data_IF_648625770869
#
_entry.id   IF_648625770869
#
_cell.length_a   1.000
_cell.length_b   1.000
_cell.length_c   1.000
_cell.angle_alpha   90.00
_cell.angle_beta   90.00
_cell.angle_gamma   90.00
#
_symmetry.space_group_name_H-M   'P 1'
#
loop_
_entity.id
_entity.type
_entity.pdbx_description
1 polymer ?
#
# COMPACT_ATOMS: atom_id res chain seq x y z
N UNK A 1 3.93 8.16 -9.32
CA UNK A 1 5.02 7.68 -8.65
C UNK A 1 4.89 5.65 -7.86
N UNK A 2 6.41 5.52 -8.83
CA UNK A 2 5.79 4.16 -7.53
C UNK A 2 6.73 3.79 -6.17
N UNK A 3 5.88 3.30 -5.33
CA UNK A 3 5.67 2.39 -4.41
C UNK A 3 5.84 1.06 -3.98
N UNK A 4 6.94 0.54 -3.18
CA UNK A 4 7.62 -0.68 -2.92
C UNK A 4 6.78 -0.97 -1.65
N UNK A 5 5.98 -1.61 -1.63
CA UNK A 5 5.16 -2.35 -0.30
C UNK A 5 5.15 -3.45 0.28
N UNK A 6 5.27 -4.15 1.09
CA UNK A 6 5.68 -4.99 2.26
C UNK A 6 4.16 -5.29 2.52
N UNK A 7 3.44 -6.66 2.13
CA UNK A 7 2.38 -6.16 2.52
C UNK A 7 1.76 -7.51 3.61
N UNK A 8 1.61 -7.58 4.78
CA UNK A 8 1.10 -8.64 5.91
C UNK A 8 -0.21 -8.51 6.06
N UNK A 9 -1.00 -9.29 5.25
CA UNK A 9 -2.20 -9.70 5.61
C UNK A 9 -2.80 -10.24 6.78
N UNK A 10 -4.11 -10.55 7.56
CA UNK A 10 -4.65 -10.93 8.88
C UNK A 10 -3.90 -10.47 10.32
N UNK A 11 -3.64 -8.91 10.16
CA UNK A 11 -3.24 -8.55 10.97
C UNK A 11 -4.74 -7.93 11.94
N UNK A 12 -4.24 -7.75 13.58
CA UNK A 12 -5.09 -7.66 14.31
C UNK A 12 -6.24 -5.93 13.65
N UNK A 13 -5.32 -4.97 13.42
CA UNK A 13 -5.79 -3.77 12.60
C UNK A 13 -5.00 -3.23 11.27
N UNK A 14 -5.65 -2.94 10.08
CA UNK A 14 -5.10 -1.91 9.01
C UNK A 14 -4.37 -0.75 9.11
N UNK A 15 -2.83 -0.61 9.54
CA UNK A 15 -1.99 -0.03 9.32
C UNK A 15 -0.83 0.27 8.68
N UNK A 16 -0.18 1.79 8.57
CA UNK A 16 1.21 1.40 7.74
C UNK A 16 2.05 1.39 9.55
N UNK A 17 2.75 0.17 8.79
CA UNK A 17 3.64 -0.07 10.34
C UNK A 17 5.64 0.24 10.21
N UNK A 18 5.65 1.23 9.66
CA UNK A 18 7.04 1.53 8.65
C UNK A 18 7.36 1.08 7.65
N UNK A 19 9.00 0.60 7.63
CA UNK A 19 9.99 -0.14 6.87
C UNK A 19 9.97 -1.62 6.88
N UNK A 20 10.00 -2.39 6.23
CA UNK A 20 10.83 -3.56 5.77
C UNK A 20 12.03 -3.59 4.89
N UNK A 21 13.35 -3.24 5.21
CA UNK A 21 14.01 -2.88 4.50
C UNK A 21 13.62 -1.90 3.53
N UNK A 22 14.22 -1.91 2.12
CA UNK A 22 13.58 -0.40 1.26
C UNK A 22 11.83 -0.29 0.97
N UNK A 23 10.70 -1.13 1.71
CA UNK A 23 9.71 -1.64 1.37
C UNK A 23 9.12 -0.60 1.94
N UNK A 24 7.77 0.03 2.44
CA UNK A 24 7.16 0.19 3.23
C UNK A 24 5.80 -1.02 3.63
N UNK A 25 6.05 -0.89 4.67
CA UNK A 25 5.29 -2.09 5.45
C UNK A 25 3.81 -1.84 5.93
N UNK A 26 2.93 -2.34 5.04
CA UNK A 26 2.07 -2.09 5.42
C UNK A 26 1.12 -3.36 5.89
N UNK A 27 0.08 -2.91 7.11
CA UNK A 27 -0.91 -4.56 7.51
C UNK A 27 -1.92 -4.23 7.19
N UNK A 28 -2.80 -5.37 6.69
CA UNK A 28 -4.18 -5.44 6.38
C UNK A 28 -4.92 -6.14 7.24
N UNK A 29 -6.09 -6.13 7.98
CA UNK A 29 -6.70 -6.90 8.59
C UNK A 29 -7.34 -7.68 7.68
N UNK A 30 -7.33 -7.56 6.19
CA UNK A 30 -7.94 -8.53 5.85
C UNK A 30 -7.38 -9.73 5.41
N UNK A 31 -8.06 -11.55 5.36
CA UNK A 31 -7.15 -12.33 5.76
C UNK A 31 -6.47 -12.94 3.82
N UNK A 32 -5.32 -13.58 3.84
CA UNK A 32 -5.10 -13.41 3.28
C UNK A 32 -5.57 -14.85 1.59
N UNK A 33 -6.89 -14.50 1.69
CA UNK A 33 -7.52 -14.87 0.46
C UNK A 33 -7.92 -13.97 -0.67
N UNK A 34 -8.03 -14.71 -1.91
CA UNK A 34 -7.53 -14.37 -2.75
C UNK A 34 -8.27 -13.16 -3.15
N UNK A 35 -7.40 -12.19 -3.53
CA UNK A 35 -7.92 -10.55 -4.25
C UNK A 35 -7.83 -9.42 -2.45
N UNK A 36 -8.37 -10.12 -1.40
CA UNK A 36 -9.06 -9.06 -0.38
C UNK A 36 -7.90 -8.43 0.22
N UNK A 37 -6.84 -9.15 0.52
CA UNK A 37 -5.79 -8.57 0.82
C UNK A 37 -5.32 -7.33 -0.19
N UNK A 38 -5.17 -7.11 -1.27
CA UNK A 38 -4.58 -6.27 -2.78
C UNK A 38 -5.98 -5.37 -2.25
N UNK A 39 -7.27 -5.39 -2.35
CA UNK A 39 -8.39 -4.87 -2.62
C UNK A 39 -8.42 -3.55 -0.89
N UNK A 40 -7.52 -4.27 0.24
CA UNK A 40 -7.62 -3.51 1.33
C UNK A 40 -6.55 -3.29 1.22
N UNK A 41 -5.14 -3.16 0.79
CA UNK A 41 -4.36 -2.37 0.58
C UNK A 41 -4.37 -1.09 -0.40
N UNK A 42 -5.14 -1.11 -1.47
CA UNK A 42 -5.56 -0.50 -2.71
C UNK A 42 -6.82 0.81 -1.48
N UNK A 43 -7.50 0.39 -0.69
CA UNK A 43 -7.88 1.37 0.04
C UNK A 43 -7.60 1.94 0.93
N UNK A 44 -6.61 1.21 1.88
CA UNK A 44 -5.86 1.76 2.79
C UNK A 44 -4.78 3.04 2.06
N UNK A 45 -4.30 2.71 1.08
CA UNK A 45 -3.44 3.82 0.51
C UNK A 45 -4.45 4.79 -0.01
N UNK A 46 -5.29 4.63 -1.01
CA UNK A 46 -6.26 5.99 -1.38
C UNK A 46 -6.85 6.69 -0.90
N UNK A 47 -7.12 6.10 1.10
CA UNK A 47 -7.70 6.76 2.35
C UNK A 47 -6.40 7.97 2.78
N UNK A 48 -5.29 7.04 2.92
CA UNK A 48 -4.28 7.18 3.28
C UNK A 48 -3.55 8.89 2.14
N UNK A 49 -3.50 8.40 1.30
CA UNK A 49 -3.16 9.56 0.30
C UNK A 49 -3.88 10.61 -0.73
N UNK A 50 -5.30 10.32 0.13
CA UNK A 50 -6.37 11.43 -0.43
C UNK A 50 -6.73 11.24 -1.96
N UNK A 51 -6.40 9.99 -2.68
CA UNK A 51 -6.62 9.99 -4.10
C UNK A 51 -7.41 9.18 -4.19
N UNK A 52 -7.93 8.89 -5.22
CA UNK A 52 -8.91 7.91 -5.54
C UNK A 52 -8.45 6.31 -6.26
N UNK A 53 -9.34 5.31 -5.83
CA UNK A 53 -8.89 4.33 -5.72
C UNK A 53 -8.35 3.43 -7.10
N UNK A 54 -9.30 4.45 -8.23
CA UNK A 54 -8.35 4.15 -9.81
C UNK A 54 -7.09 4.77 -9.67
N UNK A 55 -6.30 5.90 -9.54
CA UNK A 55 -5.34 6.33 -9.64
C UNK A 55 -4.07 5.58 -8.69
N UNK A 56 -4.23 4.68 -7.85
CA UNK A 56 -3.73 3.05 -7.51
C UNK A 56 -3.47 1.84 -8.16
N UNK A 57 -2.76 1.58 -9.01
CA UNK A 57 -2.86 0.32 -9.99
C UNK A 57 -1.46 -0.54 -9.21
N UNK A 58 -1.94 -1.79 -9.09
CA UNK A 58 -0.66 -1.97 -8.68
C UNK A 58 -0.15 -3.34 -9.82
N UNK A 59 1.26 -2.61 -9.88
CA UNK A 59 2.25 -2.89 -11.53
C UNK A 59 2.68 -4.37 -10.97
N UNK A 60 2.83 -5.04 -10.08
CA UNK A 60 3.41 -6.08 -9.71
C UNK A 60 3.19 -7.15 -8.42
N UNK A 61 3.14 -7.94 -8.29
CA UNK A 61 3.25 -9.07 -6.68
C UNK A 61 1.62 -9.23 -6.46
N UNK A 62 1.07 -9.24 -7.06
CA UNK A 62 -0.44 -9.59 -7.04
C UNK A 62 -0.59 -10.93 -6.08
N UNK A 63 0.11 -12.29 -6.07
CA UNK A 63 0.51 -13.41 -5.28
C UNK A 63 1.30 -13.56 -4.46
N UNK A 64 2.34 -12.18 -4.35
CA UNK A 64 3.21 -11.95 -3.36
C UNK A 64 3.01 -10.90 -1.89
N UNK A 65 3.74 -11.54 -1.43
CA UNK A 65 3.53 -10.32 -0.19
C UNK A 65 3.98 -8.36 -0.45
N UNK A 66 5.43 -8.98 -1.32
CA UNK A 66 6.19 -7.42 -1.41
C UNK A 66 4.91 -7.22 -3.16
N UNK A 67 4.82 -6.21 -2.87
CA UNK A 67 4.07 -5.37 -4.20
C UNK A 67 4.50 -4.08 -4.64
N UNK A 68 4.19 -4.20 -5.77
CA UNK A 68 4.88 -2.53 -6.72
C UNK A 68 3.52 -1.42 -7.04
N UNK A 69 3.67 -0.59 -6.28
CA UNK A 69 2.29 0.40 -6.39
C UNK A 69 2.63 1.38 -7.62
N UNK A 70 1.75 1.70 -8.11
CA UNK A 70 1.93 2.81 -9.04
C UNK A 70 0.73 3.67 -8.86
N UNK A 71 0.97 5.11 -8.05
CA UNK A 71 0.29 5.94 -7.93
C UNK A 71 0.84 7.27 -8.67
N UNK A 72 -0.90 7.52 -9.66
CA UNK A 72 -1.04 8.65 -10.49
C UNK A 72 -1.25 10.17 -9.98
N UNK A 73 -1.02 10.80 -10.72
CA UNK A 73 -1.31 12.23 -10.20
C UNK A 73 -0.36 12.52 -8.60
N UNK A 74 -0.08 12.01 -8.40
CA UNK A 74 0.94 12.60 -6.78
C UNK A 74 2.86 12.59 -7.11
N UNK A 75 3.18 13.60 -6.64
CA UNK A 75 4.90 13.83 -6.63
C UNK A 75 5.52 12.50 -5.28
N UNK A 76 6.68 12.53 -5.69
CA UNK A 76 7.19 12.11 -4.34
C UNK A 76 7.11 12.45 -2.88
N UNK A 77 6.79 14.01 -2.93
CA UNK A 77 7.14 14.40 -1.68
C UNK A 77 5.91 14.09 -0.90
N UNK A 78 4.48 15.04 -2.01
CA UNK A 78 3.46 14.41 -1.62
C UNK A 78 3.32 13.32 -0.92
N UNK A 79 3.43 11.82 -1.47
CA UNK A 79 3.17 10.55 -1.10
C UNK A 79 4.03 10.63 0.58
N UNK A 80 5.68 10.88 0.28
CA UNK A 80 6.31 10.98 1.45
C UNK A 80 5.79 11.41 2.72
N UNK A 81 5.40 12.27 2.39
CA UNK A 81 4.13 13.42 3.55
C UNK A 81 3.29 12.46 4.13
N UNK A 82 2.24 12.52 2.89
CA UNK A 82 1.12 11.83 3.17
C UNK A 82 1.57 10.23 4.61
N UNK A 83 2.23 9.64 3.66
CA UNK A 83 2.63 8.28 4.63
C UNK A 83 3.47 8.51 5.93
N UNK A 84 3.85 9.63 6.47
CA UNK A 84 4.67 10.15 7.12
C UNK A 84 5.89 10.01 7.12
N UNK A 85 6.66 9.38 5.80
CA UNK A 85 8.05 8.88 5.73
C UNK A 85 9.14 10.14 4.95
N UNK A 86 9.85 10.42 6.42
CA UNK A 86 11.04 11.66 5.83
C UNK A 86 12.06 11.10 5.17
#
# INVERSE_FOLDING_TARGET
MLLKVHLQPGAKKTELAGFHGASLKIKVAAPPVEGKANRALIEFLSKKLGVRKKEIEMLAGEKARDKIILVHGQSPEEVKKALGVS
#
